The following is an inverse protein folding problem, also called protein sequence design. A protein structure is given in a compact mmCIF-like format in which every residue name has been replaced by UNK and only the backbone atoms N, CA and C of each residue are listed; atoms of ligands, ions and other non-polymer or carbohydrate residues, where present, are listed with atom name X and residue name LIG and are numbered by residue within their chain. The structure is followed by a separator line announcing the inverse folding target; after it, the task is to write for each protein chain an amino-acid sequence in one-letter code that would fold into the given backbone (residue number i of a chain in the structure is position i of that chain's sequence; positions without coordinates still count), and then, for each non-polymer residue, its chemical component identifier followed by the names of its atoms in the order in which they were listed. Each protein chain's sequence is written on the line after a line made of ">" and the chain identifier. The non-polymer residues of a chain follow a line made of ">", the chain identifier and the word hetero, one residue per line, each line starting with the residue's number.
data_IF_896913999492
#
_entry.id   IF_896913999492
#
_cell.length_a   1.000
_cell.length_b   1.000
_cell.length_c   1.000
_cell.angle_alpha   90.00
_cell.angle_beta   90.00
_cell.angle_gamma   90.00
#
_symmetry.space_group_name_H-M   'P 1'
#
loop_
_entity.id
_entity.type
_entity.pdbx_description
1 polymer ?
#
# COMPACT_ATOMS: atom_id res chain seq x y z
N UNK A 1 14.26 -12.16 13.16
CA UNK A 1 12.79 -12.35 13.06
C UNK A 1 12.25 -11.41 11.91
N UNK A 2 10.81 -10.78 11.44
CA UNK A 2 10.33 -10.38 10.28
C UNK A 2 11.68 -9.06 10.05
N UNK A 3 10.65 -8.25 11.08
CA UNK A 3 11.04 -6.49 11.46
C UNK A 3 12.56 -6.56 11.19
N UNK A 4 13.43 -7.42 12.00
CA UNK A 4 14.87 -7.40 11.79
C UNK A 4 15.43 -7.43 10.53
N UNK A 5 14.56 -8.93 9.80
CA UNK A 5 14.80 -8.83 8.04
C UNK A 5 14.84 -7.83 7.19
N UNK A 6 13.88 -7.22 7.50
CA UNK A 6 13.53 -6.43 7.03
C UNK A 6 14.29 -5.11 6.62
N UNK A 7 14.12 -4.67 7.99
CA UNK A 7 15.38 -3.68 8.30
C UNK A 7 17.10 -3.71 7.79
N UNK A 8 17.51 -5.13 7.82
CA UNK A 8 18.56 -4.97 7.10
C UNK A 8 19.11 -5.35 5.61
N UNK A 9 17.79 -5.51 4.84
CA UNK A 9 17.79 -5.34 3.63
C UNK A 9 17.39 -3.96 2.83
N UNK A 10 18.17 -3.05 3.06
CA UNK A 10 18.26 -1.74 2.61
C UNK A 10 18.22 -1.59 1.31
N UNK A 11 18.79 -2.65 0.42
CA UNK A 11 18.85 -2.15 -1.18
C UNK A 11 18.08 -2.33 -1.79
N UNK A 12 17.48 -3.17 -1.47
CA UNK A 12 16.10 -4.36 -2.25
C UNK A 12 14.50 -3.79 -1.22
N UNK A 13 13.66 -3.33 -2.57
CA UNK A 13 12.47 -2.61 -1.34
C UNK A 13 12.03 -3.74 -0.46
N UNK A 14 11.41 -3.91 0.37
CA UNK A 14 10.38 -4.97 0.40
C UNK A 14 8.70 -4.82 0.37
N UNK A 15 7.73 -5.29 0.09
CA UNK A 15 6.21 -5.23 -0.15
C UNK A 15 5.60 -6.27 0.36
N UNK A 16 4.93 -5.78 1.68
CA UNK A 16 4.02 -6.51 2.28
C UNK A 16 2.87 -7.14 1.42
N UNK A 17 2.68 -7.92 0.59
CA UNK A 17 0.94 -8.06 -0.36
C UNK A 17 0.11 -8.26 0.42
N UNK A 18 -0.91 -7.75 -0.10
CA UNK A 18 -2.58 -8.29 0.94
C UNK A 18 -2.60 -7.23 2.26
N UNK A 19 -1.79 -6.54 2.48
CA UNK A 19 -1.40 -5.84 3.79
C UNK A 19 -2.89 -5.16 4.11
N UNK A 20 -3.59 -6.07 5.31
CA UNK A 20 -4.90 -5.95 5.88
C UNK A 20 -4.64 -5.84 7.50
N UNK A 21 -3.56 -5.23 7.93
CA UNK A 21 -3.31 -5.48 9.12
C UNK A 21 -3.26 -4.30 10.29
N UNK A 22 -3.97 -3.60 10.43
CA UNK A 22 -4.15 -2.45 11.50
C UNK A 22 -3.06 -2.11 12.13
N UNK A 23 -3.23 -2.92 13.12
CA UNK A 23 -2.42 -3.04 13.89
C UNK A 23 -1.10 -3.41 14.04
N UNK A 24 -0.48 -3.37 13.13
CA UNK A 24 1.00 -3.04 12.47
C UNK A 24 1.61 -2.48 11.48
N UNK A 25 0.58 -0.93 10.91
CA UNK A 25 0.81 -0.09 10.48
C UNK A 25 2.00 0.79 10.94
N UNK A 26 2.10 1.12 12.41
CA UNK A 26 3.25 1.83 13.08
C UNK A 26 4.56 1.29 13.22
N UNK A 27 4.30 -0.22 13.45
CA UNK A 27 5.93 -0.85 13.51
C UNK A 27 6.47 -0.51 12.13
N UNK A 28 5.88 -0.90 11.16
CA UNK A 28 6.10 -1.17 10.10
C UNK A 28 6.23 0.06 9.35
N UNK A 29 5.93 1.52 9.39
CA UNK A 29 6.11 2.57 9.18
C UNK A 29 7.76 2.96 9.50
N UNK A 30 8.39 2.16 10.15
CA UNK A 30 9.37 2.21 10.87
C UNK A 30 10.51 1.70 10.06
N UNK A 31 9.85 0.59 9.27
CA UNK A 31 10.76 -0.27 8.09
C UNK A 31 11.06 0.69 6.72
N UNK A 32 11.29 0.09 5.85
CA UNK A 32 11.76 0.88 4.51
C UNK A 32 10.40 0.07 3.49
N UNK A 33 8.96 -0.67 3.83
CA UNK A 33 8.11 -1.32 3.02
C UNK A 33 8.02 -0.71 2.38
N UNK A 34 6.96 -1.10 1.07
CA UNK A 34 5.76 -0.63 0.50
C UNK A 34 4.63 -1.61 0.58
N UNK A 35 3.59 -1.16 0.93
CA UNK A 35 2.16 -1.72 1.87
C UNK A 35 1.30 -1.94 0.42
N UNK A 36 1.08 -3.05 -0.18
CA UNK A 36 0.20 -3.51 -1.07
C UNK A 36 -1.14 -3.60 -0.90
N UNK A 37 -2.07 -2.81 -1.54
CA UNK A 37 -3.24 -2.76 -0.95
C UNK A 37 -4.09 -3.15 -1.95
N UNK A 38 -5.21 -4.52 -1.33
CA UNK A 38 -6.35 -4.81 -2.41
C UNK A 38 -7.15 -4.39 -1.74
N UNK A 39 -8.29 -5.55 -2.48
CA UNK A 39 -10.00 -5.48 -2.35
C UNK A 39 -9.66 -5.37 -1.18
N UNK A 40 -9.27 -6.29 -0.51
CA UNK A 40 -9.71 -6.91 1.17
C UNK A 40 -9.35 -5.62 2.12
N UNK A 41 -8.33 -5.21 1.63
CA UNK A 41 -7.86 -4.12 2.85
C UNK A 41 -8.82 -2.94 2.53
N UNK A 42 -9.30 -3.05 1.35
CA UNK A 42 -10.33 -1.22 0.77
C UNK A 42 -11.63 -1.50 1.45
N UNK A 43 -12.46 -2.65 2.15
CA UNK A 43 -13.36 -3.20 2.37
C UNK A 43 -13.41 -3.43 3.97
N UNK A 44 -12.08 -3.87 4.26
CA UNK A 44 -12.28 -3.82 5.82
C UNK A 44 -12.42 -2.49 6.57
N UNK A 45 -13.36 -2.67 7.41
CA UNK A 45 -13.66 -1.31 7.85
C UNK A 45 -12.58 -0.90 9.37
N UNK A 46 -11.99 -1.84 9.89
CA UNK A 46 -10.81 -1.33 10.31
C UNK A 46 -9.61 -0.97 9.76
N UNK A 47 -9.42 -1.18 8.58
CA UNK A 47 -8.21 -0.09 7.85
C UNK A 47 -8.91 0.90 7.32
N UNK A 48 -10.03 1.04 7.18
CA UNK A 48 -10.58 2.66 6.03
C UNK A 48 -10.09 3.48 7.02
N UNK A 49 -10.02 4.06 8.34
CA UNK A 49 -9.47 4.87 9.27
C UNK A 49 -8.04 5.05 9.14
N UNK A 50 -7.39 3.82 8.98
CA UNK A 50 -6.06 3.71 9.13
C UNK A 50 -5.28 4.16 8.00
N UNK A 51 -6.04 3.95 6.76
CA UNK A 51 -5.27 4.39 5.02
C UNK A 51 -4.54 5.83 5.34
N UNK A 52 -5.03 6.65 6.18
CA UNK A 52 -4.92 7.88 6.18
C UNK A 52 -3.27 8.26 6.84
N UNK A 53 -2.82 7.29 7.27
CA UNK A 53 -2.07 7.28 8.46
C UNK A 53 -0.81 6.90 7.44
N UNK A 54 -1.11 6.09 6.24
CA UNK A 54 0.47 5.57 5.59
C UNK A 54 0.06 6.24 4.47
N UNK A 55 1.67 7.06 4.66
CA UNK A 55 2.49 7.79 3.29
C UNK A 55 1.70 6.98 1.84
N UNK A 56 1.42 7.73 0.86
CA UNK A 56 0.88 7.77 -0.27
C UNK A 56 2.44 6.68 -0.92
N UNK A 57 3.50 7.79 -0.54
CA UNK A 57 4.90 7.67 -1.08
C UNK A 57 5.02 6.14 -1.00
N UNK A 58 4.64 4.82 0.18
CA UNK A 58 4.84 3.60 0.31
C UNK A 58 3.45 2.84 0.44
N UNK A 59 2.94 3.14 -0.82
CA UNK A 59 1.53 2.22 -1.05
C UNK A 59 1.57 1.94 -2.75
N UNK A 60 1.77 0.56 -2.72
CA UNK A 60 1.16 0.39 -4.20
C UNK A 60 -0.43 -0.31 -4.62
N UNK A 61 -0.47 -0.54 -5.36
CA UNK A 61 -2.16 -2.00 -5.24
C UNK A 61 -1.86 -3.06 -5.82
N UNK A 62 -2.53 -3.79 -5.67
CA UNK A 62 -2.69 -5.33 -6.45
C UNK A 62 -4.28 -5.75 -6.27
N UNK A 63 -4.58 -6.53 -7.55
CA UNK A 63 -5.69 -7.40 -7.37
C UNK A 63 -5.49 -8.59 -6.93
N UNK A 64 -5.99 -9.40 -6.12
CA UNK A 64 -5.93 -10.78 -6.11
C UNK A 64 -6.87 -11.63 -7.02
N UNK A 65 -7.16 -12.95 -6.74
CA UNK A 65 -7.84 -14.01 -8.01
C UNK A 65 -8.98 -13.32 -8.13
N UNK A 66 -9.44 -12.40 -7.73
CA UNK A 66 -10.58 -11.79 -7.78
C UNK A 66 -10.98 -11.12 -9.07
N UNK A 67 -12.38 -10.85 -9.70
CA UNK A 67 -12.65 -9.95 -11.10
C UNK A 67 -12.94 -8.65 -11.01
N UNK A 68 -12.15 -8.39 -9.89
CA UNK A 68 -12.00 -6.58 -9.08
C UNK A 68 -11.26 -6.24 -9.64
N UNK A 69 -11.70 -5.02 -10.99
CA UNK A 69 -10.74 -4.11 -11.83
C UNK A 69 -9.77 -3.41 -11.07
N UNK A 70 -8.44 -2.96 -11.22
CA UNK A 70 -7.33 -2.94 -10.76
C UNK A 70 -7.96 -1.17 -10.32
N UNK A 71 -8.89 -0.73 -11.44
CA UNK A 71 -8.97 1.08 -11.20
C UNK A 71 -10.07 1.18 -10.39
N UNK A 72 -10.74 0.03 -9.99
CA UNK A 72 -12.18 0.13 -9.12
C UNK A 72 -11.24 0.31 -7.24
N UNK A 73 -9.24 -0.48 -7.49
CA UNK A 73 -9.44 -0.19 -6.00
C UNK A 73 -8.31 1.47 -6.24
N UNK A 74 -8.44 1.77 -7.19
CA UNK A 74 -7.75 3.46 -7.30
C UNK A 74 -9.04 4.12 -6.97
N UNK A 75 -10.48 3.77 -7.15
CA UNK A 75 -11.07 4.81 -7.07
C UNK A 75 -11.55 4.38 -5.85
N UNK A 76 -11.63 3.16 -4.59
CA UNK A 76 -11.81 2.58 -3.88
C UNK A 76 -10.90 3.76 -2.35
N UNK A 77 -9.76 3.68 -2.76
CA UNK A 77 -8.68 4.31 -1.94
C UNK A 77 -8.98 5.74 -2.06
N UNK A 78 -9.27 6.56 -3.12
CA UNK A 78 -9.55 8.03 -3.47
C UNK A 78 -10.52 8.12 -2.57
N UNK A 79 -11.50 7.50 -2.68
CA UNK A 79 -12.68 8.35 -1.98
C UNK A 79 -12.49 7.67 -0.13
N UNK A 80 -11.79 6.81 0.27
CA UNK A 80 -11.88 6.57 0.91
C UNK A 80 -10.62 7.60 2.21
N UNK A 81 -9.75 8.25 1.05
CA UNK A 81 -9.07 8.55 1.92
C UNK A 81 -9.00 10.17 1.53
N UNK A 82 -9.76 10.94 0.33
CA UNK A 82 -10.34 12.52 0.25
C UNK A 82 -8.98 12.57 -0.66
N UNK A 83 -8.25 11.90 -1.24
CA UNK A 83 -7.67 12.14 -2.07
C UNK A 83 -7.44 12.21 -3.67
N UNK A 84 -7.48 13.42 -4.74
CA UNK A 84 -7.97 13.17 -5.72
C UNK A 84 -7.16 11.94 -6.49
N UNK A 85 -7.92 11.24 -7.10
CA UNK A 85 -7.44 10.24 -8.02
C UNK A 85 -6.46 10.46 -9.15
N UNK A 86 -6.34 11.64 -9.80
CA UNK A 86 -5.44 11.63 -10.36
C UNK A 86 -4.09 11.95 -9.96
N UNK A 87 -4.04 12.13 -8.26
CA UNK A 87 -2.86 12.23 -7.19
C UNK A 87 -2.20 10.80 -7.27
N UNK A 88 -3.21 10.27 -6.82
CA UNK A 88 -3.19 9.11 -6.27
C UNK A 88 -2.55 7.77 -7.74
N UNK A 89 -2.83 8.11 -9.05
CA UNK A 89 -2.09 7.26 -10.15
C UNK A 89 -0.95 8.05 -10.18
N UNK A 90 -0.42 9.05 -9.76
CA UNK A 90 0.86 9.95 -9.92
C UNK A 90 1.45 9.15 -9.19
N UNK A 91 1.21 8.97 -8.31
CA UNK A 91 2.02 8.82 -6.94
C UNK A 91 2.44 6.62 -7.18
N UNK A 92 1.33 6.38 -7.44
CA UNK A 92 1.26 4.67 -7.61
C UNK A 92 2.39 4.44 -8.84
N UNK A 93 2.17 5.36 -9.94
CA UNK A 93 3.11 5.23 -10.98
C UNK A 93 4.91 5.16 -10.43
N UNK A 94 4.74 5.94 -9.65
CA UNK A 94 6.21 6.72 -9.25
C UNK A 94 6.39 5.24 -7.70
N UNK A 95 5.75 4.90 -7.43
CA UNK A 95 6.41 4.25 -6.54
C UNK A 95 6.64 3.01 -7.18
N UNK A 96 5.64 2.52 -8.10
CA UNK A 96 6.33 1.68 -8.78
C UNK A 96 7.66 1.48 -9.64
N UNK A 97 7.51 2.42 -10.39
CA UNK A 97 9.38 3.08 -10.56
C UNK A 97 10.70 2.94 -9.26
N UNK A 98 9.82 3.34 -8.32
CA UNK A 98 11.32 3.12 -7.38
C UNK A 98 11.08 1.74 -7.05
N UNK A 99 10.12 0.51 -7.16
CA UNK A 99 10.20 -0.56 -6.55
C UNK A 99 10.97 -1.27 -7.70
N UNK A 100 10.90 -1.39 -8.89
CA UNK A 100 11.19 -1.86 -10.20
C UNK A 100 12.12 -1.77 -10.70
N UNK A 101 12.61 -0.26 -10.27
CA UNK A 101 13.81 0.14 -11.45
C UNK A 101 13.60 0.36 -12.72
N UNK A 102 13.95 1.32 -13.07
CA UNK A 102 13.31 2.19 -14.16
C UNK A 102 14.48 1.54 -15.62
#
# INVERSE_FOLDING_TARGET
>A
EFYSLINSQQHTPWIIHGFNSPKQVQRLLETKVFFSLGPASLQNPHMLPILSQIPLNRIVFETDDTATDINQVYRDYSQATSTPLEKVKAQIEQNFLAIFGA
#
